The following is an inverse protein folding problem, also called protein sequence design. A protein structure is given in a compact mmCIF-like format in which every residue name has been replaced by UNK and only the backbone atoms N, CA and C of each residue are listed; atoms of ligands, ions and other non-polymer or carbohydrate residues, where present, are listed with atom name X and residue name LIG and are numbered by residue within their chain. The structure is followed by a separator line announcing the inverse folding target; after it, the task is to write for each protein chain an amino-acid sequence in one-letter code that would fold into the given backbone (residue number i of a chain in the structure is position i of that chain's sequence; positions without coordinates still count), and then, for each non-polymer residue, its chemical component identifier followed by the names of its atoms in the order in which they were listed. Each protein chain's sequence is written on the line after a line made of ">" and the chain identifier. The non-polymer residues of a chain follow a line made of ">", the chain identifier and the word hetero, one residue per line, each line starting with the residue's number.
data_IF_588908309092
#
_entry.id   IF_588908309092
#
_cell.length_a   1.000
_cell.length_b   1.000
_cell.length_c   1.000
_cell.angle_alpha   90.00
_cell.angle_beta   90.00
_cell.angle_gamma   90.00
#
_symmetry.space_group_name_H-M   'P 1'
#
loop_
_entity.id
_entity.type
_entity.pdbx_description
1 polymer ?
#
# COMPACT_ATOMS: atom_id res chain seq x y z
N UNK A 1 2.09 26.16 4.34
CA UNK A 1 2.20 24.32 4.59
C UNK A 1 0.36 24.15 5.18
N UNK A 2 -0.37 24.99 5.43
CA UNK A 2 -1.58 24.53 6.22
C UNK A 2 -2.49 24.06 5.02
N UNK A 3 -2.70 24.89 3.62
CA UNK A 3 -3.45 24.23 2.51
C UNK A 3 -3.30 22.67 2.20
N UNK A 4 -1.78 22.12 2.18
CA UNK A 4 -1.38 20.80 2.23
C UNK A 4 -1.94 20.27 3.29
N UNK A 5 -1.75 20.91 4.46
CA UNK A 5 -2.80 19.24 5.30
C UNK A 5 -4.18 19.62 5.34
N UNK A 6 -4.92 20.36 4.89
CA UNK A 6 -6.43 20.51 4.42
C UNK A 6 -6.60 19.65 3.19
N UNK A 7 -5.88 19.39 2.27
CA UNK A 7 -5.72 18.60 1.14
C UNK A 7 -5.81 16.96 1.28
N UNK A 8 -4.72 16.65 1.87
CA UNK A 8 -4.33 15.50 2.64
C UNK A 8 -5.79 14.82 3.52
N UNK A 9 -6.51 15.96 4.52
CA UNK A 9 -7.47 15.45 5.49
C UNK A 9 -8.86 15.11 4.40
N UNK A 10 -9.11 16.14 3.47
CA UNK A 10 -9.81 15.41 2.44
C UNK A 10 -10.06 14.71 1.38
N UNK A 11 -8.32 13.93 0.88
CA UNK A 11 -8.08 13.56 0.26
C UNK A 11 -8.22 11.79 1.53
N UNK A 12 -7.86 12.05 2.28
CA UNK A 12 -8.32 10.84 3.76
C UNK A 12 -10.15 10.32 3.51
N UNK A 13 -10.97 11.25 3.70
CA UNK A 13 -12.08 10.83 3.51
C UNK A 13 -12.52 10.80 2.42
N UNK A 14 -12.02 10.76 1.60
CA UNK A 14 -12.69 10.51 0.01
C UNK A 14 -12.25 9.04 -0.14
N UNK A 15 -11.04 8.43 0.26
CA UNK A 15 -10.25 7.51 0.10
C UNK A 15 -10.73 6.40 1.72
N UNK A 16 -11.93 6.55 2.11
CA UNK A 16 -12.66 6.03 3.02
C UNK A 16 -12.27 4.36 2.95
N UNK A 17 -11.31 3.57 3.27
CA UNK A 17 -10.98 2.08 3.22
C UNK A 17 -12.16 1.71 3.89
N UNK A 18 -12.77 0.66 3.58
CA UNK A 18 -13.78 -0.46 3.81
C UNK A 18 -13.16 -1.28 5.10
N UNK A 19 -13.11 -0.51 6.45
CA UNK A 19 -11.85 -1.31 6.87
C UNK A 19 -12.58 -2.35 8.20
N UNK A 20 -12.69 -3.34 7.71
CA UNK A 20 -13.27 -4.52 8.68
C UNK A 20 -12.66 -4.57 9.67
N UNK A 21 -13.53 -4.04 10.71
CA UNK A 21 -12.94 -4.26 12.27
C UNK A 21 -12.75 -5.56 12.60
N UNK A 22 -13.38 -6.13 12.76
CA UNK A 22 -13.20 -7.83 13.51
C UNK A 22 -12.06 -8.40 12.19
N UNK A 23 -11.49 -7.91 11.03
CA UNK A 23 -10.22 -8.79 10.48
C UNK A 23 -9.05 -7.40 10.71
N UNK A 24 -8.98 -6.36 11.47
CA UNK A 24 -8.22 -5.59 11.19
C UNK A 24 -7.04 -5.09 12.55
N UNK A 25 -6.06 -5.86 12.05
CA UNK A 25 -5.23 -5.77 13.75
C UNK A 25 -3.95 -4.67 13.43
N UNK A 26 -3.80 -4.66 14.58
CA UNK A 26 -2.25 -3.78 14.54
C UNK A 26 -1.24 -4.45 15.09
N UNK A 27 0.02 -4.42 14.41
CA UNK A 27 0.94 -4.59 14.43
C UNK A 27 1.84 -2.98 14.62
N UNK A 28 2.49 -2.87 15.93
CA UNK A 28 3.21 -1.78 16.61
C UNK A 28 4.52 -1.52 15.96
N UNK A 29 5.48 -0.91 15.45
CA UNK A 29 6.54 -0.37 15.18
C UNK A 29 7.36 0.65 15.91
N UNK A 30 8.67 0.49 16.71
CA UNK A 30 9.29 1.26 17.35
C UNK A 30 8.69 1.52 18.46
N UNK A 31 7.83 1.55 18.79
CA UNK A 31 7.06 2.22 20.22
C UNK A 31 7.19 0.99 21.47
N UNK A 32 7.20 1.74 22.42
CA UNK A 32 7.29 1.02 23.39
C UNK A 32 5.97 1.46 24.35
N UNK A 33 5.55 2.12 23.81
CA UNK A 33 3.53 2.85 24.25
C UNK A 33 2.96 1.88 24.37
N UNK A 34 2.38 1.31 26.07
CA UNK A 34 1.25 0.09 26.01
C UNK A 34 -0.15 1.09 25.48
N UNK A 35 -0.28 1.86 24.75
CA UNK A 35 -1.57 2.65 24.26
C UNK A 35 -2.47 1.83 23.70
N UNK A 36 -3.50 1.11 24.54
CA UNK A 36 -5.25 0.42 23.13
C UNK A 36 -5.34 1.64 22.70
N UNK A 37 -5.26 0.77 20.85
CA UNK A 37 -6.03 1.61 20.02
C UNK A 37 -7.21 1.49 19.91
N UNK A 38 -8.26 2.10 19.88
CA UNK A 38 -9.63 2.06 19.87
C UNK A 38 -9.88 2.52 17.99
N UNK A 39 -10.36 1.52 17.97
CA UNK A 39 -11.46 1.74 16.16
C UNK A 39 -12.62 2.14 16.86
N UNK A 40 -13.13 3.19 16.62
CA UNK A 40 -14.80 3.78 16.54
C UNK A 40 -15.20 2.94 18.02
N UNK A 41 -14.56 3.40 19.15
CA UNK A 41 -15.21 2.15 19.99
C UNK A 41 -14.67 1.16 20.71
N UNK A 42 -14.06 0.09 19.73
CA UNK A 42 -13.45 -1.33 19.68
C UNK A 42 -12.25 -0.99 19.76
N UNK A 43 -11.89 -1.97 20.92
CA UNK A 43 -10.21 -2.30 21.05
C UNK A 43 -9.06 -3.00 20.17
N UNK A 44 -8.49 -2.99 19.13
CA UNK A 44 -8.02 -3.45 18.14
C UNK A 44 -7.24 -4.08 19.14
N UNK A 45 -7.18 -5.84 18.32
CA UNK A 45 -5.98 -7.07 18.49
C UNK A 45 -4.90 -6.31 17.82
N UNK A 46 -3.86 -6.50 19.32
CA UNK A 46 -2.43 -6.12 18.49
C UNK A 46 -1.79 -7.58 18.46
N UNK A 47 -0.85 -7.67 17.08
CA UNK A 47 -0.40 -9.11 16.71
C UNK A 47 1.27 -8.43 16.65
N UNK A 48 2.18 -9.57 16.88
CA UNK A 48 3.56 -9.23 17.14
C UNK A 48 4.70 -9.07 15.67
N UNK A 49 3.54 -10.31 14.71
CA UNK A 49 3.83 -11.04 13.20
C UNK A 49 3.03 -10.64 12.50
N UNK A 50 3.39 -10.00 11.35
CA UNK A 50 3.10 -9.86 10.30
C UNK A 50 3.35 -10.48 9.13
N UNK A 51 3.18 -11.51 8.33
CA UNK A 51 3.46 -12.14 7.16
C UNK A 51 3.03 -11.44 6.10
N UNK A 52 3.33 -10.65 5.15
CA UNK A 52 2.90 -9.60 3.71
C UNK A 52 3.67 -10.47 2.72
N UNK A 53 3.44 -11.22 2.35
CA UNK A 53 3.31 -11.56 0.78
C UNK A 53 5.60 -12.09 0.85
N UNK A 54 5.16 -12.99 2.06
CA UNK A 54 6.41 -13.64 2.47
C UNK A 54 7.19 -13.14 2.98
N UNK A 55 7.12 -12.04 3.35
CA UNK A 55 8.00 -10.47 4.25
C UNK A 55 7.16 -11.24 5.35
N UNK A 56 8.24 -11.30 6.53
CA UNK A 56 8.22 -11.50 7.87
C UNK A 56 7.98 -9.90 8.50
N UNK A 57 7.35 -9.09 8.91
CA UNK A 57 7.38 -7.90 9.60
C UNK A 57 7.06 -7.62 11.16
N UNK A 58 8.27 -7.71 11.63
CA UNK A 58 8.27 -7.85 13.03
C UNK A 58 8.02 -6.09 14.03
N UNK A 59 7.80 -6.59 15.34
CA UNK A 59 8.12 -4.96 16.24
C UNK A 59 9.22 -4.36 15.70
N UNK A 60 10.33 -4.54 15.04
CA UNK A 60 12.12 -4.27 14.60
C UNK A 60 11.22 -3.66 13.24
N UNK A 61 10.84 -4.36 12.37
CA UNK A 61 10.74 -3.51 10.85
C UNK A 61 11.36 -4.26 10.17
N UNK A 62 12.07 -5.67 10.57
CA UNK A 62 12.70 -6.87 9.77
C UNK A 62 12.33 -7.21 8.47
N UNK A 63 11.31 -6.38 7.60
CA UNK A 63 11.49 -6.22 6.02
C UNK A 63 11.93 -5.74 5.28
N UNK A 64 12.64 -4.27 5.64
CA UNK A 64 13.21 -3.44 4.58
C UNK A 64 14.53 -4.07 3.99
N UNK A 65 14.92 -5.33 4.23
CA UNK A 65 15.83 -6.18 3.27
C UNK A 65 15.13 -7.08 2.21
N UNK A 66 13.81 -7.56 2.86
CA UNK A 66 12.96 -8.38 2.04
C UNK A 66 12.39 -7.13 0.71
N UNK A 67 11.70 -6.07 0.89
CA UNK A 67 11.33 -5.20 0.31
C UNK A 67 12.33 -4.40 -0.53
N UNK A 68 13.78 -4.60 -0.29
CA UNK A 68 14.96 -3.88 -1.00
C UNK A 68 15.06 -5.27 -2.01
N UNK A 69 15.00 -6.73 -1.66
CA UNK A 69 15.36 -7.27 -2.51
C UNK A 69 14.26 -7.10 -3.72
N UNK A 70 13.18 -7.37 -3.15
CA UNK A 70 11.55 -7.66 -4.09
C UNK A 70 11.64 -6.18 -5.16
N UNK A 71 12.18 -5.27 -4.81
CA UNK A 71 12.03 -3.83 -5.31
C UNK A 71 13.36 -3.77 -6.91
N UNK A 72 14.42 -4.62 -6.25
CA UNK A 72 15.82 -5.05 -6.84
C UNK A 72 14.65 -6.04 -8.01
N UNK A 73 14.52 -7.29 -7.76
CA UNK A 73 13.81 -8.35 -8.82
C UNK A 73 12.80 -7.38 -9.48
N UNK A 74 11.96 -6.92 -9.44
CA UNK A 74 11.10 -6.16 -10.26
C UNK A 74 11.32 -4.76 -11.14
N UNK A 75 12.44 -4.21 -10.61
CA UNK A 75 13.40 -3.46 -11.33
C UNK A 75 14.64 -4.50 -12.36
N UNK A 76 15.00 -5.31 -12.01
CA UNK A 76 15.05 -6.26 -12.96
C UNK A 76 14.20 -7.06 -14.15
N UNK A 77 13.03 -7.18 -14.14
CA UNK A 77 12.51 -8.03 -14.67
C UNK A 77 11.33 -6.58 -15.49
N UNK A 78 10.85 -5.45 -14.78
CA UNK A 78 10.22 -4.39 -15.47
C UNK A 78 10.64 -4.36 -17.43
N UNK A 79 12.46 -3.97 -17.53
CA UNK A 79 12.60 -3.48 -19.00
C UNK A 79 11.78 -4.92 -19.97
N UNK A 80 12.00 -6.37 -19.15
CA UNK A 80 12.11 -7.37 -20.21
C UNK A 80 10.48 -7.51 -20.64
N UNK A 81 9.51 -7.06 -19.62
CA UNK A 81 8.10 -6.84 -19.94
C UNK A 81 7.94 -5.89 -20.48
N UNK A 82 8.62 -4.84 -21.03
CA UNK A 82 8.56 -3.96 -21.97
C UNK A 82 8.95 -4.32 -23.72
N UNK A 83 9.81 -5.50 -23.39
CA UNK A 83 9.70 -6.42 -24.90
C UNK A 83 8.95 -6.78 -24.98
N UNK A 84 8.12 -7.80 -24.06
CA UNK A 84 6.52 -8.57 -24.42
C UNK A 84 5.84 -7.34 -24.54
N UNK A 85 5.67 -6.86 -24.41
CA UNK A 85 4.42 -5.75 -24.27
C UNK A 85 4.59 -5.07 -25.78
N UNK A 86 5.84 -4.59 -26.06
CA UNK A 86 5.39 -4.09 -27.64
C UNK A 86 5.67 -5.23 -28.38
N UNK A 87 6.18 -6.68 -28.28
CA UNK A 87 5.61 -7.88 -29.38
C UNK A 87 3.81 -8.17 -29.35
N UNK A 88 3.38 -7.70 -28.77
CA UNK A 88 2.27 -8.14 -29.05
C UNK A 88 1.03 -6.56 -29.34
N UNK A 89 1.45 -5.41 -29.84
CA UNK A 89 0.83 -4.17 -30.25
C UNK A 89 -0.01 -3.84 -29.35
N UNK A 90 0.00 -4.01 -27.91
CA UNK A 90 -0.92 -3.24 -27.01
C UNK A 90 -0.57 -1.92 -26.57
N UNK A 91 -0.95 -0.78 -27.67
CA UNK A 91 -0.46 0.20 -27.89
C UNK A 91 -1.70 1.25 -26.61
N UNK A 92 -0.73 1.76 -25.75
CA UNK A 92 -1.86 2.29 -25.25
C UNK A 92 -2.58 3.63 -26.08
N UNK A 93 -3.96 3.44 -26.15
CA UNK A 93 -4.59 4.05 -26.59
C UNK A 93 -4.54 5.72 -26.58
N UNK A 94 -4.36 6.51 -27.60
CA UNK A 94 -3.91 7.76 -27.59
C UNK A 94 -5.32 8.76 -27.11
N UNK A 95 -4.84 9.34 -25.68
CA UNK A 95 -6.31 10.10 -25.50
C UNK A 95 -6.97 11.47 -26.32
N UNK A 96 -6.74 11.27 -27.30
CA UNK A 96 -7.60 11.83 -28.37
C UNK A 96 -8.60 11.14 -28.76
N UNK A 97 -8.31 9.77 -28.54
CA UNK A 97 -9.87 8.84 -29.31
C UNK A 97 -10.79 8.87 -28.15
N UNK A 98 -10.35 9.11 -26.63
CA UNK A 98 -11.60 8.43 -25.67
C UNK A 98 -13.15 9.55 -25.83
N UNK A 99 -12.97 10.42 -26.91
CA UNK A 99 -14.36 11.56 -26.82
C UNK A 99 -15.43 10.89 -27.92
N UNK A 100 -15.26 9.50 -28.29
CA UNK A 100 -16.47 9.28 -29.24
C UNK A 100 -16.92 7.90 -28.28
N UNK A 101 -17.84 7.79 -27.21
CA UNK A 101 -18.47 6.89 -27.40
C UNK A 101 -19.79 7.38 -26.12
N UNK A 102 -21.03 8.56 -26.82
CA UNK A 102 -22.07 8.91 -25.79
C UNK A 102 -23.26 7.64 -26.58
#
# INVERSE_FOLDING_TARGET
>A
MQVKIISVAAASVSLSPNIHKGKSNILKYNTETTNTITLDGETMEEVEIFTYLDSIIDERGGSDADVKVRIGKANAAFPQLKNIWNLNNCQPIPKSQSSIRT
#
